data_IF_393407955798
#
_entry.id   IF_393407955798
#
_cell.length_a   1.000
_cell.length_b   1.000
_cell.length_c   1.000
_cell.angle_alpha   90.00
_cell.angle_beta   90.00
_cell.angle_gamma   90.00
#
_symmetry.space_group_name_H-M   'P 1'
#
loop_
_entity.id
_entity.type
_entity.pdbx_description
1 polymer ?
#
# COMPACT_ATOMS: atom_id res chain seq x y z
N UNK A 1 0.93 14.74 -20.94
CA UNK A 1 1.91 15.45 -21.10
C UNK A 1 1.80 16.78 -19.94
N UNK A 2 2.15 16.72 -19.25
CA UNK A 2 2.29 17.99 -17.82
C UNK A 2 2.88 19.05 -18.20
N UNK A 3 2.22 19.96 -17.59
CA UNK A 3 2.84 21.30 -17.71
C UNK A 3 3.46 21.70 -16.51
N UNK A 4 5.03 22.01 -16.84
CA UNK A 4 5.89 22.06 -16.08
C UNK A 4 6.06 23.84 -15.91
N UNK A 5 6.13 24.56 -15.14
CA UNK A 5 5.90 25.91 -14.76
C UNK A 5 7.93 26.11 -14.25
N UNK A 6 8.21 27.14 -14.71
CA UNK A 6 9.53 27.59 -14.82
C UNK A 6 9.31 29.59 -13.93
N UNK A 7 10.13 29.47 -12.79
CA UNK A 7 10.26 30.73 -12.36
C UNK A 7 11.13 31.89 -13.40
N UNK A 8 9.93 33.18 -13.39
CA UNK A 8 11.01 33.93 -14.05
C UNK A 8 11.64 35.13 -12.82
N UNK A 9 11.81 34.60 -12.05
CA UNK A 9 12.83 35.11 -10.87
C UNK A 9 11.63 36.40 -10.10
N UNK A 10 10.55 36.72 -10.54
CA UNK A 10 9.74 37.02 -9.68
C UNK A 10 8.45 36.47 -8.74
N UNK A 11 8.54 35.14 -8.84
CA UNK A 11 7.51 34.39 -8.27
C UNK A 11 8.13 33.60 -6.99
N UNK A 12 7.23 33.82 -5.76
CA UNK A 12 7.80 32.89 -4.58
C UNK A 12 6.93 31.68 -4.12
N UNK A 13 7.88 30.93 -3.41
CA UNK A 13 7.54 29.80 -3.04
C UNK A 13 7.50 29.65 -1.62
N UNK A 14 6.51 28.85 -0.85
CA UNK A 14 6.63 28.34 0.34
C UNK A 14 7.80 27.39 0.74
N UNK A 15 8.72 28.42 1.43
CA UNK A 15 10.15 27.44 2.28
C UNK A 15 10.01 27.30 3.88
N UNK A 16 10.63 26.40 3.84
CA UNK A 16 11.12 26.26 5.60
C UNK A 16 12.14 26.74 5.90
N UNK A 17 12.71 27.62 7.11
CA UNK A 17 14.40 27.97 7.25
C UNK A 17 14.31 27.30 8.65
N UNK A 18 15.24 27.12 9.13
CA UNK A 18 15.93 27.04 10.54
C UNK A 18 15.90 28.12 11.04
N UNK A 19 15.23 29.14 11.85
CA UNK A 19 15.65 30.26 12.80
C UNK A 19 15.79 30.03 14.29
N UNK A 20 17.21 29.97 15.16
CA UNK A 20 16.74 29.82 16.65
C UNK A 20 16.13 28.58 16.83
N UNK A 21 16.97 27.66 16.23
CA UNK A 21 16.61 26.23 16.48
C UNK A 21 15.15 25.87 15.92
N UNK A 22 14.45 26.05 15.45
CA UNK A 22 12.94 26.19 15.32
C UNK A 22 13.03 26.42 13.56
N UNK A 23 12.26 25.48 13.10
CA UNK A 23 11.72 25.87 11.79
C UNK A 23 9.93 26.38 11.74
N UNK A 24 10.50 27.16 10.70
CA UNK A 24 9.87 28.41 10.61
C UNK A 24 9.12 28.15 9.17
N UNK A 25 8.22 28.50 8.81
CA UNK A 25 7.80 28.47 6.59
C UNK A 25 7.57 30.36 6.81
N UNK A 26 8.31 30.53 5.51
CA UNK A 26 8.57 31.82 5.19
C UNK A 26 8.56 31.63 3.75
N UNK A 27 8.38 33.25 3.06
CA UNK A 27 8.23 33.05 1.39
C UNK A 27 9.64 33.32 0.93
N UNK A 28 10.08 32.23 0.01
CA UNK A 28 11.08 32.73 -0.70
C UNK A 28 11.51 33.01 -2.13
N UNK A 29 11.96 33.80 -2.62
CA UNK A 29 12.10 34.07 -4.06
C UNK A 29 12.97 33.05 -4.95
N UNK A 30 12.09 32.98 -5.70
CA UNK A 30 12.70 31.61 -6.77
C UNK A 30 13.86 32.26 -7.79
N UNK A 31 14.20 31.85 -8.00
CA UNK A 31 15.62 32.14 -9.61
C UNK A 31 14.93 31.86 -10.43
N UNK A 32 15.22 32.87 -11.77
CA UNK A 32 15.11 32.53 -12.56
C UNK A 32 15.61 30.58 -13.05
N UNK A 33 14.43 30.58 -13.73
CA UNK A 33 14.48 29.35 -14.66
C UNK A 33 14.37 27.85 -13.57
N UNK A 34 14.22 28.36 -12.06
CA UNK A 34 13.77 27.30 -11.14
C UNK A 34 12.52 26.52 -11.58
N UNK A 35 12.33 25.21 -11.19
CA UNK A 35 10.75 24.63 -11.49
C UNK A 35 10.15 25.15 -10.04
N UNK A 36 8.75 25.18 -10.58
CA UNK A 36 7.67 25.70 -9.73
C UNK A 36 7.05 24.73 -9.44
N UNK A 37 6.29 24.49 -8.32
CA UNK A 37 5.00 23.78 -7.69
C UNK A 37 5.52 22.17 -7.59
N UNK A 38 7.07 22.24 -7.07
CA UNK A 38 7.68 20.85 -7.20
C UNK A 38 7.32 20.77 -5.73
N UNK A 39 6.82 19.42 -5.50
CA UNK A 39 6.72 18.72 -4.14
C UNK A 39 8.27 17.77 -3.77
N UNK A 40 8.73 17.89 -3.08
CA UNK A 40 9.84 16.52 -2.68
C UNK A 40 8.88 15.14 -2.64
N UNK A 41 7.99 15.01 -2.16
CA UNK A 41 6.37 13.92 -1.97
C UNK A 41 5.93 14.24 -3.09
N UNK A 42 5.83 13.03 -3.65
CA UNK A 42 4.73 12.53 -4.54
C UNK A 42 3.44 12.65 -3.95
N UNK A 43 2.33 13.21 -4.33
CA UNK A 43 0.84 13.43 -3.60
C UNK A 43 -0.02 12.45 -3.65
N UNK A 44 0.77 11.27 -4.97
CA UNK A 44 0.20 10.30 -5.16
C UNK A 44 0.97 9.16 -6.31
N UNK A 45 0.99 8.59 -6.27
CA UNK A 45 2.05 7.51 -7.37
C UNK A 45 0.78 7.62 -8.22
N UNK A 46 0.79 8.59 -9.25
CA UNK A 46 0.29 8.28 -10.50
C UNK A 46 1.30 7.35 -11.56
N UNK A 47 1.44 5.95 -11.39
CA UNK A 47 2.24 4.92 -12.02
C UNK A 47 1.48 3.88 -12.05
N UNK A 48 0.32 3.69 -11.80
CA UNK A 48 -0.18 2.51 -12.01
C UNK A 48 -1.13 2.65 -13.30
N UNK A 49 -1.24 1.70 -14.92
CA UNK A 49 -2.27 2.27 -15.82
C UNK A 49 -3.23 1.39 -15.67
N UNK A 50 -3.05 0.88 -14.40
CA UNK A 50 -4.49 -0.03 -14.01
C UNK A 50 -5.37 0.91 -12.89
N UNK A 51 -6.41 1.70 -12.80
CA UNK A 51 -7.11 1.81 -11.74
C UNK A 51 -7.24 0.77 -10.92
N UNK A 52 -6.37 0.39 -9.62
CA UNK A 52 -6.59 -0.48 -8.50
C UNK A 52 -7.76 -0.83 -8.23
N UNK A 53 -8.41 -1.50 -8.93
CA UNK A 53 -10.24 -1.89 -8.77
C UNK A 53 -10.33 -2.40 -7.72
N UNK A 54 -11.47 -1.45 -6.97
CA UNK A 54 -11.71 -1.71 -5.75
C UNK A 54 -11.15 -0.16 -4.79
N UNK A 55 -10.80 0.71 -5.49
CA UNK A 55 -10.36 2.18 -4.34
C UNK A 55 -11.42 3.16 -4.21
N UNK A 56 -11.77 3.17 -5.49
CA UNK A 56 -13.41 4.00 -5.81
C UNK A 56 -14.53 3.94 -6.06
N UNK A 57 -15.37 4.82 -5.08
CA UNK A 57 -16.99 4.44 -5.39
C UNK A 57 -17.40 4.63 -6.83
N UNK A 58 -16.95 5.07 -7.75
CA UNK A 58 -17.26 5.33 -8.95
C UNK A 58 -17.06 3.84 -9.67
N UNK A 59 -15.82 2.86 -9.68
CA UNK A 59 -15.40 1.85 -10.07
C UNK A 59 -16.13 0.34 -9.56
N UNK A 60 -17.01 0.54 -8.15
CA UNK A 60 -17.98 -0.22 -7.70
C UNK A 60 -19.00 -0.20 -8.34
N UNK A 61 -19.79 1.51 -8.47
CA UNK A 61 -20.75 2.10 -9.17
C UNK A 61 -20.75 0.91 -10.56
N UNK A 62 -19.72 1.30 -11.20
CA UNK A 62 -19.43 0.89 -12.83
C UNK A 62 -19.44 -1.02 -12.91
N UNK A 63 -18.91 -1.27 -11.64
CA UNK A 63 -18.73 -2.92 -11.58
C UNK A 63 -20.11 -3.13 -11.53
N UNK A 64 -21.15 -2.83 -10.45
CA UNK A 64 -22.37 -3.34 -10.08
C UNK A 64 -23.33 -2.69 -10.69
N UNK A 65 -23.44 -2.11 -12.17
CA UNK A 65 -24.51 -1.30 -13.08
C UNK A 65 -25.31 -0.46 -11.95
N UNK A 66 -24.64 0.11 -11.08
CA UNK A 66 -25.58 0.92 -9.97
C UNK A 66 -25.25 2.28 -10.04
N UNK A 67 -26.13 3.28 -9.64
CA UNK A 67 -25.83 4.33 -9.55
C UNK A 67 -25.25 5.15 -8.56
N UNK A 68 -24.31 5.91 -8.76
CA UNK A 68 -23.46 6.22 -7.88
C UNK A 68 -23.93 6.86 -6.55
N UNK A 69 -23.78 6.49 -5.10
CA UNK A 69 -24.59 7.35 -3.99
C UNK A 69 -23.99 8.18 -3.97
N UNK A 70 -25.42 9.41 -4.23
CA UNK A 70 -25.20 11.11 -3.95
C UNK A 70 -25.35 11.56 -2.43
N UNK A 71 -24.32 11.81 -1.66
CA UNK A 71 -24.88 12.21 -0.50
C UNK A 71 -25.59 13.69 0.14
N UNK A 72 -27.15 13.22 -0.06
CA UNK A 72 -28.15 14.79 0.18
C UNK A 72 -27.58 14.70 1.82
N UNK A 73 -27.80 16.01 1.98
CA UNK A 73 -27.81 16.25 3.46
C UNK A 73 -29.12 15.93 3.95
N UNK A 74 -29.42 15.70 4.48
CA UNK A 74 -31.14 15.40 5.90
C UNK A 74 -31.14 16.37 6.09
N UNK A 75 -32.43 16.74 5.45
CA UNK A 75 -32.99 17.72 6.41
C UNK A 75 -33.69 17.65 7.84
N UNK A 76 -34.06 18.39 8.67
CA UNK A 76 -34.18 18.52 9.94
C UNK A 76 -35.62 17.89 9.81
N UNK A 77 -35.81 16.49 10.33
CA UNK A 77 -37.12 15.62 10.54
C UNK A 77 -37.49 17.02 11.36
N UNK A 78 -39.23 17.59 11.24
CA UNK A 78 -39.77 18.13 12.88
C UNK A 78 -40.28 16.42 13.52
N UNK A 79 -39.72 16.57 14.44
CA UNK A 79 -40.16 15.61 15.88
C UNK A 79 -41.46 15.75 15.87
N UNK A 80 -42.20 14.38 15.46
CA UNK A 80 -43.45 14.23 15.79
C UNK A 80 -43.84 13.47 16.94
N UNK A 81 -45.03 13.46 17.62
CA UNK A 81 -45.17 12.55 18.92
C UNK A 81 -45.25 11.06 18.41
N UNK A 82 -44.67 10.54 19.40
CA UNK A 82 -44.30 9.16 19.36
C UNK A 82 -45.68 8.12 19.47
N UNK A 83 -46.34 7.73 18.69
CA UNK A 83 -47.66 7.03 19.28
C UNK A 83 -47.32 5.20 19.65
N UNK A 84 -47.86 4.67 20.50
CA UNK A 84 -48.24 3.33 20.84
C UNK A 84 -48.32 2.65 19.27
N UNK A 85 -48.13 1.12 19.03
CA UNK A 85 -48.56 0.45 18.37
C UNK A 85 -49.98 0.32 17.54
N UNK A 86 -50.37 0.25 18.88
CA UNK A 86 -51.83 -0.41 18.48
C UNK A 86 -52.53 1.17 18.03
N UNK A 87 -52.49 1.96 18.80
CA UNK A 87 -52.91 3.14 18.02
C UNK A 87 -52.40 3.93 16.50
N UNK A 88 -51.24 3.75 16.36
CA UNK A 88 -50.72 3.70 15.11
C UNK A 88 -51.37 2.89 14.01
N UNK A 89 -51.73 1.60 14.06
CA UNK A 89 -52.37 0.67 13.37
C UNK A 89 -53.51 1.22 13.08
N UNK A 90 -54.54 1.96 14.05
CA UNK A 90 -55.98 2.36 14.28
C UNK A 90 -56.19 3.71 13.43
N UNK A 91 -55.14 4.66 13.45
CA UNK A 91 -54.97 5.97 12.78
C UNK A 91 -54.03 5.41 11.01
N UNK A 92 -53.44 4.54 10.97
CA UNK A 92 -52.79 4.35 9.31
C UNK A 92 -54.79 3.58 8.83
N UNK A 93 -55.48 2.63 9.68
CA UNK A 93 -56.53 2.22 8.90
C UNK A 93 -57.74 2.90 8.52
N UNK A 94 -57.91 4.32 9.70
CA UNK A 94 -58.72 4.98 9.38
C UNK A 94 -57.94 5.80 7.95
N UNK A 95 -56.75 6.64 7.91
CA UNK A 95 -56.13 7.11 6.48
C UNK A 95 -56.19 6.52 5.45
N UNK A 96 -56.23 4.60 5.61
CA UNK A 96 -56.55 4.22 4.22
C UNK A 96 -57.95 3.98 4.24
N UNK A 97 -58.88 3.73 4.97
CA UNK A 97 -60.27 4.10 4.87
C UNK A 97 -60.96 5.21 4.10
N UNK A 98 -60.13 6.88 4.29
CA UNK A 98 -60.61 7.81 3.81
C UNK A 98 -60.03 8.43 2.74
N UNK A 99 -58.81 7.30 2.40
CA UNK A 99 -58.11 7.81 0.83
C UNK A 99 -58.87 7.02 -0.53
N UNK A 100 -59.51 7.17 -1.17
CA UNK A 100 -60.05 6.24 -2.31
C UNK A 100 -58.57 6.49 -3.43
N UNK A 101 -57.95 7.07 -3.68
CA UNK A 101 -56.86 6.94 -4.25
C UNK A 101 -55.12 6.87 -3.57
N UNK A 102 -54.70 5.98 -3.75
CA UNK A 102 -53.17 5.77 -2.70
C UNK A 102 -52.26 6.55 -3.99
N UNK A 103 -51.43 7.18 -3.10
CA UNK A 103 -50.42 7.43 -4.03
C UNK A 103 -49.16 6.69 -4.87
N UNK A 104 -49.05 6.88 -5.78
CA UNK A 104 -48.33 5.95 -6.54
C UNK A 104 -46.65 5.05 -5.53
N UNK A 105 -46.31 4.50 -5.46
CA UNK A 105 -45.05 4.03 -4.73
C UNK A 105 -44.66 4.00 -6.57
N UNK A 106 -43.35 4.79 -5.88
CA UNK A 106 -42.48 4.91 -6.25
C UNK A 106 -41.21 3.84 -5.83
N UNK A 107 -40.72 3.17 -6.30
CA UNK A 107 -39.53 1.98 -6.68
C UNK A 107 -38.76 2.74 -6.85
N UNK A 108 -37.78 2.67 -5.98
CA UNK A 108 -36.29 3.12 -6.37
C UNK A 108 -35.68 2.58 -7.62
N UNK A 109 -34.78 3.32 -8.40
CA UNK A 109 -33.76 2.28 -9.00
C UNK A 109 -32.82 1.32 -8.14
N UNK A 110 -32.17 0.24 -8.69
CA UNK A 110 -31.74 -0.19 -8.21
C UNK A 110 -30.02 0.30 -7.66
N UNK A 111 -29.42 0.58 -6.42
CA UNK A 111 -28.33 1.20 -6.25
C UNK A 111 -27.40 0.72 -5.12
N UNK A 112 -26.41 1.36 -4.83
CA UNK A 112 -25.43 1.17 -3.66
C UNK A 112 -26.17 1.82 -2.51
N UNK A 113 -26.20 1.11 -1.38
CA UNK A 113 -26.55 1.21 -0.02
C UNK A 113 -26.57 3.02 0.35
N UNK A 114 -26.74 3.26 1.03
CA UNK A 114 -26.65 4.41 1.96
C UNK A 114 -24.78 4.83 1.68
N UNK A 115 -24.80 5.96 0.75
CA UNK A 115 -23.45 6.87 0.77
C UNK A 115 -22.21 6.33 1.66
N UNK A 116 -21.81 5.28 1.99
CA UNK A 116 -20.26 4.78 2.56
C UNK A 116 -19.63 5.85 2.76
N UNK A 117 -18.87 6.45 3.28
CA UNK A 117 -17.40 7.33 2.79
C UNK A 117 -16.35 5.44 2.04
N UNK A 118 -16.88 4.69 2.04
CA UNK A 118 -15.88 4.12 0.68
C UNK A 118 -16.83 2.95 0.57
N UNK A 119 -17.42 2.49 -0.63
CA UNK A 119 -17.93 0.99 -0.92
C UNK A 119 -17.38 -0.06 -0.51
N UNK A 120 -16.07 0.19 -0.79
CA UNK A 120 -14.90 -0.96 -0.62
C UNK A 120 -15.45 -1.45 1.10
N UNK A 121 -15.98 -1.26 2.20
CA UNK A 121 -16.39 -1.46 3.17
C UNK A 121 -17.27 -2.39 3.58
N UNK A 122 -17.68 -2.34 2.47
CA UNK A 122 -19.04 -3.29 2.53
C UNK A 122 -18.70 -4.73 1.46
N UNK A 123 -17.64 -4.48 1.21
CA UNK A 123 -16.98 -5.77 0.46
C UNK A 123 -15.67 -6.43 1.03
N UNK A 124 -15.82 -6.65 2.25
CA UNK A 124 -14.73 -7.29 2.89
C UNK A 124 -13.52 -7.92 2.09
N UNK A 125 -13.97 -8.97 1.47
CA UNK A 125 -13.38 -9.61 0.16
C UNK A 125 -12.82 -8.76 -1.19
N UNK A 126 -13.25 -7.50 -1.29
CA UNK A 126 -12.60 -6.88 -2.24
C UNK A 126 -11.62 -6.14 -2.07
N UNK A 127 -11.72 -5.78 -0.71
CA UNK A 127 -9.97 -5.36 0.44
C UNK A 127 -8.98 -6.01 -0.12
N UNK A 128 -8.17 -5.58 -0.78
CA UNK A 128 -6.78 -5.99 -0.11
C UNK A 128 -6.36 -5.57 0.85
N UNK A 129 -5.84 -6.58 1.66
CA UNK A 129 -5.39 -6.26 2.75
C UNK A 129 -4.34 -5.77 3.21
N UNK A 130 -3.65 -5.23 4.52
CA UNK A 130 -1.91 -4.54 4.67
C UNK A 130 -1.36 -5.96 4.77
N UNK A 131 -1.68 -6.70 4.45
CA UNK A 131 -0.67 -7.92 5.09
C UNK A 131 -0.29 -8.54 3.98
N UNK A 132 1.49 -8.38 3.94
CA UNK A 132 1.94 -9.18 2.86
C UNK A 132 1.55 -9.49 1.54
N UNK A 133 2.26 -8.22 0.79
CA UNK A 133 2.62 -9.04 -0.81
C UNK A 133 1.99 -8.86 -1.93
N UNK A 134 1.49 -7.53 -2.34
CA UNK A 134 0.55 -7.21 -2.76
C UNK A 134 0.88 -5.94 -3.76
N UNK A 135 1.91 -5.68 -3.36
CA UNK A 135 1.79 -3.91 -3.89
C UNK A 135 2.68 -4.23 -5.58
N UNK A 136 2.72 -3.46 -6.41
CA UNK A 136 3.38 -3.68 -7.21
C UNK A 136 4.55 -2.83 -6.73
N UNK A 137 6.21 -3.50 -6.62
CA UNK A 137 7.17 -2.55 -5.90
C UNK A 137 7.65 -1.32 -5.59
N UNK A 138 7.58 -0.51 -4.96
CA UNK A 138 7.60 1.00 -5.14
C UNK A 138 8.39 1.17 -5.87
N UNK A 139 8.95 1.93 -6.84
CA UNK A 139 10.23 2.18 -7.60
C UNK A 139 11.34 2.27 -6.82
N UNK A 140 11.42 2.66 -5.73
CA UNK A 140 12.17 2.78 -4.47
C UNK A 140 13.25 1.51 -4.04
N UNK A 141 11.84 0.25 -4.14
CA UNK A 141 12.18 -0.66 -3.72
C UNK A 141 13.33 -1.64 -5.08
N UNK A 142 12.58 -1.08 -6.10
CA UNK A 142 12.98 -1.98 -7.38
C UNK A 142 15.24 -1.16 -7.55
N UNK A 143 14.75 0.58 -6.90
CA UNK A 143 15.91 1.04 -6.87
C UNK A 143 16.78 0.66 -5.93
N UNK A 144 16.49 0.33 -5.01
CA UNK A 144 17.48 -0.54 -3.45
C UNK A 144 17.78 -1.92 -3.66
N UNK A 145 16.75 -2.72 -4.31
CA UNK A 145 17.02 -4.67 -4.81
C UNK A 145 18.17 -4.37 -5.86
N UNK A 146 18.23 -3.63 -6.68
CA UNK A 146 19.32 -3.38 -7.59
C UNK A 146 20.81 -3.32 -7.08
N UNK A 147 20.65 -1.84 -6.23
CA UNK A 147 21.87 -2.21 -5.82
C UNK A 147 22.27 -3.01 -4.87
N UNK A 148 21.23 -3.27 -3.81
CA UNK A 148 22.08 -4.62 -3.01
C UNK A 148 22.30 -5.88 -4.02
N UNK A 149 21.70 -6.00 -5.40
CA UNK A 149 22.17 -7.03 -6.29
C UNK A 149 23.59 -6.91 -6.68
N UNK A 150 24.34 -5.94 -6.65
CA UNK A 150 25.35 -5.29 -7.41
C UNK A 150 26.31 -5.64 -6.13
N UNK A 151 25.90 -5.00 -4.86
CA UNK A 151 26.81 -5.07 -3.37
C UNK A 151 26.92 -6.81 -3.21
N UNK A 152 26.00 -7.62 -3.72
CA UNK A 152 25.82 -9.13 -3.84
C UNK A 152 26.62 -9.57 -4.85
N UNK A 153 26.77 -9.58 -5.92
CA UNK A 153 27.86 -9.43 -6.83
C UNK A 153 29.10 -9.33 -6.57
N UNK A 154 29.31 -7.89 -5.70
CA UNK A 154 30.68 -7.97 -5.40
C UNK A 154 31.33 -9.16 -4.43
N UNK A 155 30.41 -9.10 -3.22
CA UNK A 155 30.38 -10.08 -2.17
C UNK A 155 31.12 -11.79 -2.99
N UNK A 156 30.15 -11.85 -4.01
CA UNK A 156 30.64 -13.05 -4.52
C UNK A 156 31.72 -13.30 -5.29
N UNK A 157 31.84 -12.00 -5.71
CA UNK A 157 33.55 -12.64 -6.70
C UNK A 157 34.37 -12.25 -5.76
N UNK A 158 34.26 -12.19 -4.43
CA UNK A 158 35.44 -12.02 -3.40
C UNK A 158 35.85 -13.33 -2.58
N UNK A 159 34.23 -14.06 -2.84
CA UNK A 159 34.44 -15.41 -1.78
C UNK A 159 35.15 -16.70 -2.83
N UNK A 160 35.50 -17.51 -1.84
CA UNK A 160 36.29 -18.76 -2.51
C UNK A 160 35.17 -19.59 -3.02
N UNK A 161 34.92 -20.42 -4.32
CA UNK A 161 34.27 -21.31 -4.79
C UNK A 161 33.52 -22.42 -3.84
N UNK A 162 34.81 -22.63 -3.03
CA UNK A 162 34.09 -23.70 -1.84
C UNK A 162 32.97 -23.46 -0.85
N UNK A 163 33.83 -22.60 -0.93
CA UNK A 163 32.56 -21.49 0.61
C UNK A 163 31.19 -21.24 0.09
N UNK A 164 31.27 -20.67 -1.40
CA UNK A 164 29.94 -20.76 -2.25
C UNK A 164 29.33 -21.88 -2.06
N UNK A 165 30.35 -22.95 -2.35
CA UNK A 165 29.24 -24.49 -2.36
C UNK A 165 28.57 -24.67 -0.94
N UNK A 166 29.06 -24.77 0.09
CA UNK A 166 28.70 -24.85 1.27
C UNK A 166 27.53 -24.14 1.88
N UNK A 167 27.49 -23.09 1.16
CA UNK A 167 26.68 -21.79 1.32
C UNK A 167 25.22 -22.09 0.66
N UNK A 168 25.24 -22.73 -0.78
CA UNK A 168 24.32 -22.99 -1.80
C UNK A 168 24.07 -24.76 -0.97
N UNK A 169 24.66 -25.75 -0.67
CA UNK A 169 24.49 -26.64 0.26
C UNK A 169 23.33 -26.44 1.32
N UNK A 170 24.12 -25.12 2.30
CA UNK A 170 23.77 -25.40 3.22
C UNK A 170 22.05 -24.71 3.31
N UNK A 171 21.64 -24.12 2.00
CA UNK A 171 20.22 -23.80 1.42
C UNK A 171 19.26 -24.47 1.14
N UNK A 172 19.89 -25.62 0.88
CA UNK A 172 18.52 -26.89 0.72
C UNK A 172 19.13 -28.44 1.81
N UNK A 173 19.76 -28.05 2.67
CA UNK A 173 20.30 -28.88 3.75
C UNK A 173 18.93 -28.98 4.69
N UNK A 174 18.68 -30.13 4.96
CA UNK A 174 17.61 -30.43 6.83
C UNK A 174 18.08 -29.93 7.63
N UNK A 175 19.46 -30.87 7.58
CA UNK A 175 20.39 -30.85 8.69
C UNK A 175 21.99 -30.40 8.42
N UNK A 176 22.72 -30.67 9.24
CA UNK A 176 24.27 -30.14 8.76
C UNK A 176 24.99 -31.29 8.92
N UNK A 177 24.41 -32.35 8.70
CA UNK A 177 25.19 -33.49 8.04
C UNK A 177 24.97 -34.16 6.90
N UNK A 178 23.58 -33.39 6.13
CA UNK A 178 23.19 -33.39 4.76
C UNK A 178 24.36 -32.04 4.27
N UNK A 179 24.71 -31.38 4.42
CA UNK A 179 25.92 -30.30 4.12
C UNK A 179 27.70 -30.55 4.27
N UNK A 180 27.87 -32.09 5.10
CA UNK A 180 28.76 -32.52 5.05
C UNK A 180 29.22 -33.60 4.03
N UNK A 181 27.76 -34.25 3.80
CA UNK A 181 27.66 -35.38 3.00
C UNK A 181 27.52 -34.45 1.32
N UNK A 182 27.27 -33.23 1.43
CA UNK A 182 27.07 -32.85 0.19
C UNK A 182 28.75 -32.65 -0.39
N UNK A 183 29.55 -32.21 0.67
CA UNK A 183 30.88 -32.06 0.29
C UNK A 183 31.80 -33.39 0.27
N UNK A 184 31.08 -34.18 0.31
CA UNK A 184 32.05 -35.70 0.34
C UNK A 184 32.12 -36.57 1.32
N UNK A 185 31.93 -35.86 2.70
CA UNK A 185 32.22 -36.84 3.91
C UNK A 185 30.79 -37.44 4.62
N UNK A 186 31.03 -38.57 4.47
CA UNK A 186 30.23 -39.55 5.25
C UNK A 186 30.18 -40.16 6.43
N UNK A 187 29.11 -40.83 7.18
CA UNK A 187 29.01 -41.57 8.18
C UNK A 187 28.76 -40.43 9.36
N UNK A 188 28.84 -40.83 10.63
CA UNK A 188 29.14 -40.08 12.01
C UNK A 188 30.06 -38.76 12.19
N UNK A 189 31.25 -38.49 11.06
CA UNK A 189 31.71 -37.19 10.40
C UNK A 189 31.28 -36.46 10.01
N UNK A 190 30.06 -37.04 9.19
CA UNK A 190 29.31 -35.61 7.88
C UNK A 190 28.71 -34.57 8.82
N UNK A 191 28.46 -35.11 9.82
CA UNK A 191 27.41 -33.76 10.98
C UNK A 191 28.45 -32.99 11.51
N UNK A 192 29.59 -33.30 11.87
CA UNK A 192 30.81 -32.49 12.51
C UNK A 192 31.49 -31.67 11.47
N UNK A 193 31.72 -32.31 10.10
CA UNK A 193 32.30 -32.12 8.98
C UNK A 193 31.34 -30.43 9.07
N UNK A 194 30.45 -30.95 8.00
CA UNK A 194 29.62 -29.89 7.86
C UNK A 194 29.45 -28.87 8.45
N UNK A 195 28.94 -28.82 9.99
CA UNK A 195 29.10 -27.81 11.27
C UNK A 195 30.64 -26.95 11.05
N UNK A 196 31.79 -27.41 10.86
CA UNK A 196 33.03 -26.94 10.91
C UNK A 196 32.79 -25.70 9.69
N UNK A 197 32.71 -26.71 7.80
CA UNK A 197 32.07 -25.92 6.72
C UNK A 197 31.71 -24.88 6.67
N UNK A 198 30.51 -24.89 7.29
CA UNK A 198 29.78 -23.84 7.62
C UNK A 198 30.29 -22.75 8.61
N UNK A 199 30.93 -23.15 9.40
CA UNK A 199 31.22 -21.88 9.76
C UNK A 199 32.54 -21.26 9.41
N UNK A 200 32.89 -22.00 8.82
CA UNK A 200 34.52 -21.19 8.39
C UNK A 200 33.97 -20.34 7.08
N UNK A 201 32.83 -21.20 6.24
CA UNK A 201 32.29 -20.27 5.35
C UNK A 201 31.24 -18.80 5.48
N UNK A 202 30.56 -19.05 7.06
CA UNK A 202 29.84 -18.03 7.61
C UNK A 202 31.17 -17.45 8.17
N UNK A 203 32.09 -17.30 8.45
CA UNK A 203 33.14 -16.49 9.25
C UNK A 203 33.76 -15.59 7.68
N UNK A 204 34.10 -16.75 6.83
CA UNK A 204 34.89 -15.76 5.92
C UNK A 204 34.04 -15.20 4.81
N UNK A 205 32.42 -15.31 4.33
CA UNK A 205 31.33 -14.37 4.35
C UNK A 205 31.19 -13.04 5.05
N UNK A 206 31.30 -13.32 6.19
CA UNK A 206 31.10 -11.74 7.14
C UNK A 206 32.48 -10.80 7.11
N UNK A 207 33.53 -11.87 6.43
CA UNK A 207 35.34 -10.69 6.81
C UNK A 207 35.08 -10.31 5.25
N UNK A 208 34.04 -10.59 4.16
CA UNK A 208 34.23 -10.27 2.75
C UNK A 208 33.17 -8.90 2.87
N UNK A 209 31.82 -9.14 3.37
CA UNK A 209 31.13 -7.88 3.70
C UNK A 209 31.70 -6.84 4.39
N UNK A 210 32.34 -7.26 5.65
CA UNK A 210 33.02 -6.12 6.16
C UNK A 210 34.35 -5.34 5.12
N UNK A 211 34.95 -6.09 4.38
CA UNK A 211 35.51 -5.53 3.50
C UNK A 211 34.99 -4.90 2.67
N UNK A 212 33.32 -4.84 1.78
CA UNK A 212 33.25 -4.41 0.77
C UNK A 212 32.80 -3.38 1.41
N UNK A 213 32.24 -2.86 2.87
CA UNK A 213 31.54 -2.31 3.34
C UNK A 213 32.64 -0.69 3.83
N UNK A 214 33.42 -1.33 3.87
CA UNK A 214 34.48 -0.55 4.60
C UNK A 214 35.07 0.39 3.65
#
# INVERSE_FOLDING_TARGET
>A
MGTLRFSDGSQTEKAFKRKDGKIVEFSAAMPTGAMLGTRERQRKEKGGGSSVSGASNSSFAEMLNAVPARNVKARRSKGGKSYRRTEAAKMLAQAYGNTPLLPKITKCPTGLPYAPARVADLFLGMKKGRCAGGGAPSWQDDCSGLASREEWRNVRSEMLEADVQVIDAAMKAKNLGDIGRAMGHSGAYAEKAGKRLLRVANDNLAAVIKKIAA
#
